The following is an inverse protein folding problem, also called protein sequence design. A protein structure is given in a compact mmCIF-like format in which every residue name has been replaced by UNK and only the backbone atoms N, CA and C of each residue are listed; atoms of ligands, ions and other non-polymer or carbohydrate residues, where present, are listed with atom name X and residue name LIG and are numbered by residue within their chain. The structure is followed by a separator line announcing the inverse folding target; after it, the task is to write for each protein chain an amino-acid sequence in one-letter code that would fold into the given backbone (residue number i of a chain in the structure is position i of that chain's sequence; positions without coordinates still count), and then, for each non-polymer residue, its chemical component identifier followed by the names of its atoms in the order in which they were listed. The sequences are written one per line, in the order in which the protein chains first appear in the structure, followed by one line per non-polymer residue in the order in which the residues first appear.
data_IF_392703839358
#
_entry.id   IF_392703839358
#
_cell.length_a   1.000
_cell.length_b   1.000
_cell.length_c   1.000
_cell.angle_alpha   90.00
_cell.angle_beta   90.00
_cell.angle_gamma   90.00
#
_symmetry.space_group_name_H-M   'P 1'
#
loop_
_entity.id
_entity.type
_entity.pdbx_description
1 polymer ?
#
# COMPACT_ATOMS: atom_id res chain seq x y z
N UNK A 1 8.11 -25.42 -16.46
CA UNK A 1 9.84 -24.87 -15.65
C UNK A 1 8.74 -24.99 -14.45
N UNK A 2 9.06 -26.15 -13.54
CA UNK A 2 9.36 -25.55 -11.79
C UNK A 2 10.05 -25.25 -11.66
N UNK A 3 10.01 -23.34 -11.14
CA UNK A 3 10.55 -22.31 -10.63
C UNK A 3 11.09 -23.53 -9.61
N UNK A 4 12.41 -23.79 -8.90
CA UNK A 4 12.87 -24.06 -7.58
C UNK A 4 12.41 -23.27 -7.09
N UNK A 5 11.46 -23.83 -6.36
CA UNK A 5 10.58 -23.01 -4.82
C UNK A 5 10.13 -24.42 -4.49
N UNK A 6 10.36 -24.24 -3.06
CA UNK A 6 10.10 -24.79 -1.90
C UNK A 6 7.87 -25.29 -2.18
N UNK A 7 7.84 -26.56 -2.08
CA UNK A 7 6.56 -27.36 -2.03
C UNK A 7 5.90 -26.73 -0.21
N UNK A 8 6.77 -25.87 0.83
CA UNK A 8 6.25 -25.38 1.90
C UNK A 8 5.83 -23.98 1.79
N UNK A 9 4.63 -24.11 2.33
CA UNK A 9 3.54 -23.33 2.58
C UNK A 9 3.19 -23.67 4.40
N UNK A 10 2.80 -22.51 5.01
CA UNK A 10 1.67 -21.96 6.13
C UNK A 10 1.09 -20.72 6.25
N UNK A 11 0.07 -20.90 6.39
CA UNK A 11 -1.14 -20.43 6.53
C UNK A 11 -1.13 -19.92 7.97
N UNK A 12 -1.27 -19.32 8.56
CA UNK A 12 -1.55 -18.57 9.74
C UNK A 12 -2.99 -17.79 9.51
N UNK A 13 -4.00 -18.27 10.23
CA UNK A 13 -5.28 -17.11 10.06
C UNK A 13 -5.31 -16.42 11.66
N UNK A 14 -5.71 -15.18 11.62
CA UNK A 14 -6.66 -14.25 12.61
C UNK A 14 -7.77 -13.74 11.97
N UNK A 15 -8.63 -13.62 13.25
CA UNK A 15 -9.69 -13.60 12.77
C UNK A 15 -10.52 -12.64 14.13
N UNK A 16 -10.92 -10.79 13.88
CA UNK A 16 -11.53 -10.38 14.75
C UNK A 16 -12.88 -9.78 14.38
N UNK A 17 -14.07 -9.31 15.25
CA UNK A 17 -14.98 -8.65 15.20
C UNK A 17 -15.22 -7.90 13.40
N UNK A 18 -13.86 -7.14 12.98
CA UNK A 18 -13.67 -6.13 12.14
C UNK A 18 -13.24 -6.88 11.04
N UNK A 19 -12.28 -7.85 11.09
CA UNK A 19 -11.00 -7.95 9.96
C UNK A 19 -10.79 -9.76 10.10
N UNK A 20 -10.39 -10.39 8.70
CA UNK A 20 -9.75 -11.57 8.67
C UNK A 20 -8.47 -11.31 8.15
N UNK A 21 -7.43 -11.77 8.78
CA UNK A 21 -6.12 -11.63 8.63
C UNK A 21 -5.15 -13.00 8.64
N UNK A 22 -4.49 -12.89 7.24
CA UNK A 22 -3.97 -14.15 6.69
C UNK A 22 -2.65 -13.94 6.69
N UNK A 23 -1.41 -14.46 7.16
CA UNK A 23 -0.13 -14.57 7.43
C UNK A 23 0.57 -15.83 6.45
N UNK A 24 0.75 -15.86 5.22
CA UNK A 24 1.32 -16.74 4.21
C UNK A 24 2.80 -17.06 4.25
N UNK A 25 3.46 -17.79 4.67
CA UNK A 25 4.71 -18.36 5.11
C UNK A 25 5.01 -19.36 3.62
N UNK A 26 5.78 -19.31 2.44
CA UNK A 26 6.38 -19.88 2.00
C UNK A 26 7.60 -19.58 1.68
N UNK A 27 8.54 -20.73 0.86
CA UNK A 27 9.87 -20.36 0.25
C UNK A 27 9.76 -19.13 -0.82
N UNK A 28 11.54 -18.85 -0.91
CA UNK A 28 12.02 -17.78 -1.90
C UNK A 28 12.42 -18.47 -2.66
N UNK A 29 13.47 -17.98 -4.12
CA UNK A 29 14.15 -18.72 -4.69
C UNK A 29 15.32 -19.37 -3.64
N UNK A 30 15.64 -20.19 -3.97
CA UNK A 30 16.99 -20.76 -2.99
C UNK A 30 18.43 -20.09 -3.80
N UNK A 31 18.93 -20.11 -2.62
CA UNK A 31 20.38 -18.75 -2.54
C UNK A 31 21.47 -19.45 -2.10
N UNK A 32 22.90 -19.58 -2.37
CA UNK A 32 23.28 -19.83 -2.24
C UNK A 32 24.76 -18.41 -1.66
N UNK A 33 24.79 -19.38 -0.06
CA UNK A 33 25.79 -17.88 0.79
C UNK A 33 27.21 -18.57 0.88
N UNK A 34 28.20 -18.03 0.18
CA UNK A 34 29.49 -18.38 0.83
C UNK A 34 29.98 -17.67 1.91
N UNK A 35 29.69 -19.10 3.00
CA UNK A 35 30.55 -18.71 4.45
C UNK A 35 31.43 -18.94 4.88
N UNK A 36 32.00 -18.77 5.54
CA UNK A 36 33.43 -19.23 6.59
C UNK A 36 32.76 -20.19 7.81
N UNK A 37 33.81 -21.26 7.88
CA UNK A 37 33.12 -22.38 9.01
C UNK A 37 33.81 -21.86 9.95
N UNK A 38 33.48 -22.71 11.56
CA UNK A 38 34.24 -22.62 12.58
C UNK A 38 35.83 -23.12 12.25
N UNK A 39 35.71 -24.03 10.86
CA UNK A 39 37.32 -24.84 10.49
C UNK A 39 38.16 -23.67 9.96
N UNK A 40 38.06 -22.17 9.87
CA UNK A 40 38.29 -21.38 8.99
C UNK A 40 38.48 -21.48 7.39
N UNK A 41 37.64 -22.31 6.85
CA UNK A 41 37.45 -22.56 5.03
C UNK A 41 36.46 -21.92 5.01
N UNK A 42 36.61 -21.47 3.61
CA UNK A 42 35.45 -21.93 2.86
C UNK A 42 34.17 -22.13 2.81
N UNK A 43 33.39 -22.79 2.33
CA UNK A 43 31.92 -23.39 2.31
C UNK A 43 31.18 -22.80 1.53
N UNK A 44 29.96 -23.65 1.01
CA UNK A 44 28.78 -23.27 0.26
C UNK A 44 27.50 -23.35 0.85
N UNK A 45 26.75 -22.62 1.87
CA UNK A 45 25.55 -22.57 2.19
C UNK A 45 24.57 -23.03 1.17
N UNK A 46 23.59 -23.20 0.81
CA UNK A 46 22.40 -23.34 0.15
C UNK A 46 21.23 -23.64 0.95
N UNK A 47 20.27 -22.69 0.86
CA UNK A 47 19.39 -22.40 1.44
C UNK A 47 18.07 -22.48 0.64
N UNK A 48 16.70 -22.25 1.17
CA UNK A 48 15.62 -21.31 0.78
C UNK A 48 15.30 -20.74 2.11
N UNK A 49 15.40 -19.45 1.33
CA UNK A 49 14.78 -18.32 2.80
C UNK A 49 13.28 -18.56 2.56
N UNK A 50 12.50 -18.28 3.56
CA UNK A 50 11.10 -18.24 3.78
C UNK A 50 10.47 -16.62 3.57
N UNK A 51 9.32 -16.37 3.21
CA UNK A 51 8.99 -15.27 2.57
C UNK A 51 7.58 -15.01 2.89
N UNK A 52 7.33 -13.99 3.72
CA UNK A 52 6.20 -13.24 4.19
C UNK A 52 4.81 -12.74 3.52
N UNK A 53 3.60 -13.18 2.80
CA UNK A 53 2.75 -12.58 2.81
C UNK A 53 1.83 -11.85 3.27
N UNK A 54 1.20 -11.59 3.35
CA UNK A 54 -0.16 -11.21 4.50
C UNK A 54 -1.44 -10.62 3.33
N UNK A 55 -2.59 -11.10 3.46
CA UNK A 55 -3.86 -10.94 3.30
C UNK A 55 -4.84 -10.56 4.22
N UNK A 56 -5.49 -9.04 4.14
CA UNK A 56 -6.16 -9.04 5.48
C UNK A 56 -7.83 -8.70 4.32
N UNK A 57 -8.65 -8.94 4.98
CA UNK A 57 -10.53 -8.80 4.23
C UNK A 57 -11.12 -7.77 5.66
N UNK A 58 -10.55 -6.58 5.21
CA UNK A 58 -12.18 -5.71 5.74
C UNK A 58 -13.57 -5.92 5.85
N UNK A 59 -14.31 -6.44 6.85
CA UNK A 59 -15.60 -7.15 6.84
C UNK A 59 -16.25 -6.27 6.81
N UNK A 60 -16.28 -4.89 7.52
CA UNK A 60 -17.13 -4.02 6.82
C UNK A 60 -17.32 -3.39 5.22
N UNK A 61 -15.94 -3.12 4.56
CA UNK A 61 -16.06 -2.91 3.60
C UNK A 61 -16.18 -3.70 2.63
N UNK A 62 -15.78 -5.06 2.77
CA UNK A 62 -15.11 -6.01 1.82
C UNK A 62 -14.15 -5.69 1.39
N UNK A 63 -13.18 -5.29 1.71
CA UNK A 63 -11.95 -4.59 0.93
C UNK A 63 -10.77 -5.90 1.56
N UNK A 64 -10.35 -6.54 0.26
CA UNK A 64 -8.95 -7.32 0.40
C UNK A 64 -7.87 -6.64 0.06
N UNK A 65 -6.90 -6.37 1.48
CA UNK A 65 -5.75 -5.87 1.42
C UNK A 65 -4.54 -6.28 1.39
N UNK A 66 -3.67 -6.38 0.23
CA UNK A 66 -2.65 -7.32 0.16
C UNK A 66 -0.88 -7.24 0.36
N UNK A 67 -0.82 -7.55 0.85
CA UNK A 67 0.73 -7.07 1.06
C UNK A 67 2.41 -8.48 0.62
N UNK A 68 2.27 -8.29 -0.70
CA UNK A 68 2.72 -9.49 -0.96
C UNK A 68 3.82 -9.17 -2.46
N UNK A 69 5.09 -9.75 -2.57
CA UNK A 69 6.02 -8.38 -3.52
C UNK A 69 5.84 -8.67 -4.88
N UNK A 70 5.17 -9.28 -5.75
CA UNK A 70 5.16 -9.86 -6.90
C UNK A 70 3.28 -9.46 -7.12
N UNK A 71 3.19 -9.10 -8.56
CA UNK A 71 1.72 -8.52 -8.84
C UNK A 71 0.98 -10.41 -8.93
N UNK A 72 1.99 -10.83 -9.37
CA UNK A 72 0.95 -12.37 -9.57
C UNK A 72 0.78 -12.99 -8.32
N UNK A 73 1.11 -12.56 -7.15
CA UNK A 73 0.83 -12.98 -6.16
C UNK A 73 -0.24 -12.78 -5.61
N UNK A 74 -0.48 -11.03 -5.90
CA UNK A 74 -1.57 -10.40 -5.80
C UNK A 74 -2.95 -10.73 -6.58
N UNK A 75 -2.91 -11.41 -7.80
CA UNK A 75 -3.81 -11.83 -8.69
C UNK A 75 -4.53 -13.54 -7.71
N UNK A 76 -3.32 -13.86 -7.41
CA UNK A 76 -3.30 -15.53 -6.81
C UNK A 76 -4.19 -15.56 -5.61
N UNK A 77 -3.44 -14.47 -4.91
CA UNK A 77 -4.17 -14.34 -3.33
C UNK A 77 -5.67 -14.01 -3.25
N UNK A 78 -6.04 -13.20 -4.37
CA UNK A 78 -7.15 -12.45 -5.19
C UNK A 78 -8.10 -13.45 -4.98
N UNK A 79 -7.83 -13.92 -6.50
CA UNK A 79 -8.76 -15.20 -6.93
C UNK A 79 -8.80 -16.44 -5.93
N UNK A 80 -7.68 -16.73 -5.09
CA UNK A 80 -7.96 -17.80 -4.41
C UNK A 80 -8.85 -17.81 -3.19
N UNK A 81 -8.78 -16.48 -1.97
CA UNK A 81 -9.66 -15.93 -1.60
C UNK A 81 -10.99 -15.96 -1.96
N UNK A 82 -10.96 -15.29 -2.98
CA UNK A 82 -12.47 -15.03 -3.52
C UNK A 82 -13.44 -16.28 -3.94
N UNK A 83 -12.24 -17.06 -4.08
CA UNK A 83 -12.74 -18.90 -4.11
C UNK A 83 -13.40 -19.38 -3.00
N UNK A 84 -12.53 -19.49 -2.06
CA UNK A 84 -12.65 -20.42 -0.81
C UNK A 84 -13.58 -19.75 0.04
N UNK A 85 -13.88 -18.45 0.13
CA UNK A 85 -15.12 -17.82 0.67
C UNK A 85 -16.01 -17.35 0.14
N UNK A 86 -16.09 -17.01 -0.98
CA UNK A 86 -17.35 -16.43 -1.98
C UNK A 86 -17.81 -17.64 -2.88
N UNK A 87 -17.06 -18.88 -2.99
CA UNK A 87 -17.64 -19.21 -4.41
C UNK A 87 -16.95 -18.91 -5.65
N UNK A 88 -16.30 -17.92 -6.13
CA UNK A 88 -15.79 -17.53 -7.07
C UNK A 88 -14.61 -16.43 -6.90
N UNK A 89 -13.58 -17.02 -8.14
CA UNK A 89 -12.26 -16.44 -8.01
C UNK A 89 -12.15 -14.73 -8.64
N UNK A 90 -13.22 -14.29 -9.28
CA UNK A 90 -13.62 -12.75 -9.57
C UNK A 90 -14.40 -12.39 -8.69
N UNK A 91 -14.39 -12.55 -7.16
CA UNK A 91 -15.46 -11.99 -6.18
C UNK A 91 -14.66 -10.51 -5.68
N UNK A 92 -13.17 -10.73 -5.64
CA UNK A 92 -12.58 -9.39 -5.59
C UNK A 92 -11.82 -9.04 -7.08
N UNK A 93 -12.27 -7.93 -7.07
CA UNK A 93 -12.21 -7.13 -8.80
C UNK A 93 -10.99 -6.53 -8.14
N UNK A 94 -10.05 -5.86 -8.76
CA UNK A 94 -9.14 -5.13 -8.64
C UNK A 94 -9.90 -3.50 -9.03
N UNK A 95 -10.59 -2.98 -8.14
CA UNK A 95 -10.98 -1.45 -8.19
C UNK A 95 -9.66 -0.28 -8.17
N UNK A 96 -9.53 0.79 -8.76
CA UNK A 96 -8.78 1.87 -8.39
C UNK A 96 -9.68 2.69 -7.06
N UNK A 97 -9.07 2.65 -5.87
CA UNK A 97 -9.81 3.32 -4.34
C UNK A 97 -8.26 4.50 -3.94
N UNK A 98 -7.30 4.55 -5.03
CA UNK A 98 -6.24 5.41 -4.70
C UNK A 98 -6.19 6.71 -5.68
N UNK A 99 -6.06 7.77 -5.73
CA UNK A 99 -6.10 8.88 -5.98
C UNK A 99 -5.31 10.26 -5.67
N UNK A 100 -4.45 10.23 -6.59
CA UNK A 100 -3.61 11.88 -5.80
C UNK A 100 -3.72 13.34 -6.98
N UNK A 101 -5.21 12.66 -7.49
CA UNK A 101 -5.50 13.87 -8.59
C UNK A 101 -5.94 15.52 -7.67
N UNK A 102 -5.98 15.06 -6.80
CA UNK A 102 -6.66 16.12 -5.24
C UNK A 102 -5.02 17.00 -5.12
N UNK A 103 -4.16 16.50 -5.43
CA UNK A 103 -2.78 17.43 -5.32
C UNK A 103 -2.25 18.62 -6.66
N UNK A 104 -3.26 18.12 -7.44
CA UNK A 104 -3.03 19.03 -8.86
C UNK A 104 -4.22 19.86 -9.12
N UNK A 105 -5.85 19.13 -7.96
CA UNK A 105 -6.76 20.07 -8.46
C UNK A 105 -6.55 21.43 -7.36
N UNK A 106 -6.22 21.09 -6.16
CA UNK A 106 -6.42 22.04 -4.80
C UNK A 106 -5.65 21.27 -3.85
N UNK A 107 -3.68 21.70 -3.99
CA UNK A 107 -2.71 21.10 -3.13
C UNK A 107 -2.85 21.74 -1.73
N UNK A 108 -3.62 23.07 -1.11
CA UNK A 108 -4.04 23.46 0.18
C UNK A 108 -4.90 22.88 0.63
N UNK A 109 -6.05 22.46 -0.14
CA UNK A 109 -7.05 21.57 0.41
C UNK A 109 -6.28 20.18 0.73
N UNK A 110 -6.09 19.28 0.05
CA UNK A 110 -5.39 18.04 -0.09
C UNK A 110 -4.46 17.88 1.30
N UNK A 111 -3.70 19.07 1.27
CA UNK A 111 -2.78 18.97 3.00
C UNK A 111 -3.83 19.50 3.93
N UNK A 112 -4.27 19.89 3.83
CA UNK A 112 -5.27 20.40 4.96
C UNK A 112 -5.27 19.34 6.18
N UNK A 113 -5.44 19.56 7.84
CA UNK A 113 -5.75 19.43 8.77
C UNK A 113 -6.97 19.76 9.25
N UNK A 114 -7.93 20.54 8.48
CA UNK A 114 -9.27 21.35 9.12
C UNK A 114 -10.16 19.84 9.59
N UNK A 115 -11.14 19.82 10.45
CA UNK A 115 -12.12 19.06 11.04
C UNK A 115 -11.43 17.49 11.30
N UNK A 116 -9.82 17.45 11.09
CA UNK A 116 -8.95 16.13 11.38
C UNK A 116 -8.36 16.61 12.60
N UNK A 117 -9.51 16.87 13.98
CA UNK A 117 -8.31 16.66 15.19
C UNK A 117 -7.48 15.85 15.89
N UNK A 118 -7.39 14.60 15.22
CA UNK A 118 -6.26 13.82 15.67
C UNK A 118 -4.40 13.90 15.11
N UNK A 119 -4.57 15.20 14.06
CA UNK A 119 -3.51 15.27 12.90
C UNK A 119 -3.28 16.96 13.69
N UNK A 120 -2.32 17.18 14.01
CA UNK A 120 -1.51 18.84 13.79
C UNK A 120 -1.24 19.26 12.68
N UNK A 121 -0.60 18.83 12.10
CA UNK A 121 -0.03 18.40 10.43
C UNK A 121 -0.01 17.72 9.49
N UNK A 122 0.53 18.02 8.45
CA UNK A 122 0.55 17.14 7.31
C UNK A 122 1.87 17.28 6.05
N UNK A 123 2.56 17.24 5.86
CA UNK A 123 3.71 17.45 5.00
C UNK A 123 3.94 16.65 3.74
N UNK A 124 4.50 16.96 3.18
CA UNK A 124 4.55 16.66 1.62
C UNK A 124 5.56 16.53 1.70
N UNK A 125 6.12 15.11 1.10
CA UNK A 125 7.99 14.78 1.28
C UNK A 125 8.22 14.28 0.03
N UNK A 126 7.56 13.77 -0.93
CA UNK A 126 7.70 13.38 -2.20
C UNK A 126 6.49 13.44 -3.14
N UNK A 127 6.65 14.13 -4.37
CA UNK A 127 5.56 13.95 -5.33
C UNK A 127 6.67 13.58 -6.67
N UNK A 128 5.97 12.42 -7.07
CA UNK A 128 6.26 12.50 -8.75
C UNK A 128 4.84 12.32 -9.76
N UNK A 129 5.63 12.85 -10.46
CA UNK A 129 4.84 13.62 -11.95
C UNK A 129 5.18 13.05 -12.83
N UNK A 130 4.65 12.63 -13.56
CA UNK A 130 4.44 12.35 -15.01
C UNK A 130 3.64 12.69 -16.28
N UNK A 131 4.58 13.14 -17.59
CA UNK A 131 3.07 13.64 -18.38
C UNK A 131 2.70 12.70 -18.62
N UNK A 132 1.03 12.94 -18.91
CA UNK A 132 0.18 12.34 -19.84
C UNK A 132 0.81 11.94 -20.92
N UNK A 133 1.12 12.54 -21.73
CA UNK A 133 1.25 12.39 -23.23
C UNK A 133 2.84 11.68 -23.47
N UNK A 134 3.57 11.48 -22.49
CA UNK A 134 4.99 11.30 -22.57
C UNK A 134 5.77 10.61 -21.18
N UNK A 135 5.78 9.20 -20.85
CA UNK A 135 6.31 8.51 -20.04
C UNK A 135 7.72 8.45 -19.53
N UNK A 136 8.22 9.26 -20.38
CA UNK A 136 9.50 9.75 -20.46
C UNK A 136 9.91 11.60 -19.53
N UNK A 137 9.01 12.20 -19.46
CA UNK A 137 9.16 13.66 -18.73
C UNK A 137 8.21 12.58 -17.57
N UNK A 138 9.16 12.60 -16.44
CA UNK A 138 9.08 11.89 -15.26
C UNK A 138 10.04 13.30 -14.43
N UNK A 139 8.74 13.39 -13.55
CA UNK A 139 9.86 14.68 -12.70
C UNK A 139 9.17 14.21 -11.55
N UNK A 140 10.76 13.95 -9.91
CA UNK A 140 10.77 13.46 -8.63
C UNK A 140 11.04 14.83 -7.96
N UNK A 141 10.12 15.04 -6.84
CA UNK A 141 10.55 16.02 -5.88
C UNK A 141 10.59 15.39 -4.64
N UNK A 142 11.22 15.95 -3.64
CA UNK A 142 11.32 15.35 -2.35
C UNK A 142 12.72 16.28 -1.13
N UNK A 143 11.14 16.85 -0.46
CA UNK A 143 11.53 17.58 0.84
C UNK A 143 11.54 17.14 1.77
N UNK A 144 11.84 18.11 3.03
CA UNK A 144 11.15 17.53 4.42
C UNK A 144 9.92 18.01 4.43
N UNK A 145 9.24 19.17 3.93
CA UNK A 145 8.23 19.70 3.72
C UNK A 145 7.86 20.34 2.26
N UNK A 146 7.10 19.97 1.74
CA UNK A 146 7.37 20.33 0.09
C UNK A 146 5.77 21.48 0.05
N UNK A 147 5.03 21.34 1.00
CA UNK A 147 3.80 22.20 0.97
C UNK A 147 3.84 23.78 0.56
N UNK A 148 4.55 24.49 1.23
CA UNK A 148 4.78 25.79 0.53
C UNK A 148 5.28 25.92 -0.95
N UNK A 149 5.96 24.94 -1.43
CA UNK A 149 7.13 25.41 -2.20
C UNK A 149 6.52 24.72 -3.56
N UNK A 150 5.67 23.97 -3.72
CA UNK A 150 4.68 22.89 -4.00
C UNK A 150 3.41 24.12 -4.24
N UNK A 151 2.70 24.49 -3.23
CA UNK A 151 1.96 25.73 -4.22
C UNK A 151 2.12 26.85 -4.94
N UNK A 152 3.45 27.28 -4.76
CA UNK A 152 3.97 28.55 -5.72
C UNK A 152 4.70 27.78 -6.97
N UNK A 153 5.16 26.33 -6.57
CA UNK A 153 5.88 25.85 -8.64
C UNK A 153 4.78 25.31 -8.93
N UNK A 154 3.48 25.04 -8.91
CA UNK A 154 3.25 24.24 -9.42
C UNK A 154 2.04 24.78 -10.77
N UNK A 155 2.02 25.83 -10.52
CA UNK A 155 1.42 26.45 -11.77
C UNK A 155 2.52 26.56 -12.73
N UNK A 156 4.03 26.70 -12.30
CA UNK A 156 5.06 26.55 -13.31
C UNK A 156 5.28 25.21 -14.12
N UNK A 157 5.14 24.35 -13.26
CA UNK A 157 5.25 22.84 -13.23
C UNK A 157 4.53 21.92 -14.09
N UNK A 158 2.96 22.52 -14.31
CA UNK A 158 1.95 22.01 -14.92
C UNK A 158 2.07 22.47 -16.55
N UNK A 159 2.85 23.38 -17.00
CA UNK A 159 3.09 23.45 -18.21
C UNK A 159 2.80 22.59 -19.20
N UNK A 160 2.82 21.20 -18.83
CA UNK A 160 1.97 20.06 -19.59
C UNK A 160 1.20 19.32 -18.64
N UNK A 161 0.07 18.51 -19.37
CA UNK A 161 -1.01 17.72 -18.22
C UNK A 161 -0.22 16.88 -17.76
N UNK A 162 -0.20 16.42 -16.15
CA UNK A 162 0.64 15.35 -15.55
C UNK A 162 -0.27 14.34 -14.64
N UNK A 163 0.06 13.48 -14.61
CA UNK A 163 -0.67 12.40 -13.19
C UNK A 163 0.33 12.30 -11.96
N UNK A 164 0.00 12.36 -10.83
CA UNK A 164 0.82 11.99 -9.72
C UNK A 164 0.74 10.72 -9.60
N UNK A 165 1.80 10.23 -10.01
CA UNK A 165 2.29 8.62 -10.13
C UNK A 165 2.25 8.09 -8.75
N UNK A 166 3.45 8.98 -7.82
CA UNK A 166 3.53 8.65 -6.53
C UNK A 166 3.50 9.89 -5.36
N UNK A 167 2.72 10.02 -4.20
CA UNK A 167 2.82 11.15 -3.36
C UNK A 167 3.50 10.28 -1.64
N UNK A 168 4.27 10.40 -1.52
CA UNK A 168 4.76 10.53 0.30
C UNK A 168 4.17 11.42 1.27
N UNK A 169 3.66 11.39 2.32
CA UNK A 169 3.12 12.44 3.29
C UNK A 169 3.54 11.89 4.41
N UNK A 170 3.98 13.31 5.10
CA UNK A 170 4.25 12.52 6.36
C UNK A 170 2.75 13.54 7.51
N UNK A 171 2.21 12.47 8.20
CA UNK A 171 0.99 12.56 8.53
C UNK A 171 1.73 12.48 10.43
N UNK A 172 1.30 13.89 11.07
CA UNK A 172 2.34 14.53 12.49
C UNK A 172 0.61 14.00 13.67
N UNK A 173 0.40 13.10 14.21
CA UNK A 173 -0.67 12.89 15.29
C UNK A 173 -0.44 13.60 16.34
N UNK A 174 -1.22 14.33 16.94
CA UNK A 174 -1.32 15.10 17.92
C UNK A 174 -0.21 14.78 19.47
N UNK A 175 -0.18 13.50 19.34
CA UNK A 175 0.32 12.63 20.59
C UNK A 175 1.35 11.70 20.00
N UNK A 176 2.07 12.11 19.51
CA UNK A 176 2.80 11.45 18.89
C UNK A 176 4.11 12.12 18.67
N UNK A 177 5.12 12.05 19.06
CA UNK A 177 6.46 13.04 18.30
C UNK A 177 7.45 12.33 16.68
N UNK A 178 6.51 11.02 16.51
CA UNK A 178 7.30 11.02 14.98
C UNK A 178 6.09 11.07 14.05
N UNK A 179 6.32 11.45 12.80
CA UNK A 179 5.09 11.56 11.96
C UNK A 179 4.96 10.00 11.50
N UNK A 180 3.85 9.81 10.53
CA UNK A 180 3.26 8.35 9.84
C UNK A 180 3.62 9.18 8.69
N UNK A 181 4.58 8.06 8.49
CA UNK A 181 5.12 8.18 6.98
C UNK A 181 3.93 7.40 5.92
N UNK A 182 3.24 7.71 4.95
CA UNK A 182 2.02 7.74 4.11
C UNK A 182 2.60 7.37 2.75
N UNK A 183 3.19 6.38 2.02
CA UNK A 183 3.14 6.45 0.49
C UNK A 183 2.06 5.83 -0.24
N UNK A 184 1.31 6.71 -0.95
CA UNK A 184 0.53 6.41 -1.97
C UNK A 184 0.70 6.54 -3.71
N UNK A 185 0.72 5.30 -4.28
CA UNK A 185 1.09 4.80 -5.64
C UNK A 185 -0.62 4.64 -6.52
N UNK A 186 -1.04 5.72 -6.60
CA UNK A 186 -1.97 5.42 -7.65
C UNK A 186 -2.36 4.07 -8.33
N UNK A 187 -2.89 3.24 -8.73
CA UNK A 187 -4.23 3.21 -8.44
C UNK A 187 -4.61 2.82 -7.00
N UNK A 188 -3.80 1.90 -6.30
CA UNK A 188 -4.17 0.97 -5.42
C UNK A 188 -2.54 0.31 -4.53
N UNK A 189 -1.58 1.24 -4.51
CA UNK A 189 -0.99 0.84 -3.80
C UNK A 189 -0.44 1.67 -2.59
N UNK A 190 -0.72 1.25 -1.28
CA UNK A 190 -0.81 2.21 -0.20
C UNK A 190 0.39 1.72 1.01
N UNK A 191 1.50 2.36 1.22
CA UNK A 191 2.45 1.67 2.72
C UNK A 191 2.11 2.36 3.10
N UNK A 192 2.43 2.14 4.51
CA UNK A 192 2.48 3.10 5.83
C UNK A 192 2.29 1.70 7.16
N UNK A 193 3.16 2.00 8.61
CA UNK A 193 2.94 1.07 9.06
C UNK A 193 1.81 0.69 9.97
N UNK A 194 0.62 0.31 9.33
CA UNK A 194 -0.63 0.04 9.76
C UNK A 194 -1.08 -0.37 11.53
N UNK A 195 0.43 -0.89 12.01
CA UNK A 195 0.03 -1.53 13.40
C UNK A 195 -0.18 0.21 14.42
N UNK A 196 0.02 1.25 13.65
CA UNK A 196 -0.05 2.19 14.58
C UNK A 196 -1.16 3.35 14.12
N UNK A 197 -2.00 3.65 14.57
CA UNK A 197 -2.47 5.18 13.64
C UNK A 197 -3.20 5.32 12.42
N UNK A 198 -3.79 3.09 12.15
CA UNK A 198 -4.44 2.93 10.87
C UNK A 198 -5.79 3.85 10.59
N UNK A 199 -6.88 3.80 11.88
CA UNK A 199 -8.07 4.77 11.99
C UNK A 199 -7.71 6.51 11.03
N UNK A 200 -6.52 7.11 11.77
CA UNK A 200 -5.81 8.72 11.56
C UNK A 200 -5.71 8.61 10.09
N UNK A 201 -4.78 7.57 9.40
CA UNK A 201 -4.48 7.58 8.18
C UNK A 201 -5.72 7.53 7.32
N UNK A 202 -6.30 6.58 7.62
CA UNK A 202 -7.61 6.41 6.87
C UNK A 202 -8.50 7.20 6.65
N UNK A 203 -8.63 7.92 7.98
CA UNK A 203 -9.77 8.60 8.34
C UNK A 203 -9.13 10.40 6.94
N UNK A 204 -7.74 10.44 7.12
CA UNK A 204 -7.18 11.79 6.56
C UNK A 204 -7.10 11.32 4.91
N UNK A 205 -7.18 10.27 4.59
CA UNK A 205 -7.13 10.40 3.37
C UNK A 205 -8.33 9.78 2.58
N UNK A 206 -9.20 9.57 3.01
CA UNK A 206 -10.53 9.46 2.78
C UNK A 206 -11.26 11.12 2.48
N UNK A 207 -10.67 12.01 4.18
CA UNK A 207 -11.80 13.43 3.98
C UNK A 207 -11.00 13.95 3.05
N UNK A 208 -9.50 14.06 2.70
CA UNK A 208 -9.14 14.53 1.30
C UNK A 208 -9.40 13.80 0.02
N UNK A 209 -9.85 13.31 -0.22
CA UNK A 209 -10.39 12.25 -1.38
C UNK A 209 -9.09 11.67 -1.96
N UNK A 210 -7.89 11.14 -1.29
CA UNK A 210 -6.75 10.08 -1.88
C UNK A 210 -7.47 8.92 -1.77
N UNK A 211 -8.18 8.27 -0.65
CA UNK A 211 -8.54 7.10 -0.61
C UNK A 211 -10.10 7.27 -0.97
N UNK A 212 -10.94 6.72 -2.02
CA UNK A 212 -12.17 6.38 -2.23
C UNK A 212 -12.64 4.64 -2.05
N UNK A 213 -13.78 4.78 -1.22
CA UNK A 213 -14.97 3.80 -1.18
C UNK A 213 -15.24 3.42 -2.88
N UNK A 214 -14.63 2.07 -3.29
CA UNK A 214 -15.76 1.61 -4.58
C UNK A 214 -16.95 1.95 -4.19
N UNK A 215 -17.78 2.61 -5.11
CA UNK A 215 -19.21 2.84 -5.02
C UNK A 215 -20.17 1.06 -4.84
N UNK A 216 -20.36 0.42 -3.80
CA UNK A 216 -20.82 -1.09 -3.77
C UNK A 216 -21.18 -1.05 -2.14
N UNK A 217 -22.48 -0.94 -2.06
CA UNK A 217 -23.30 -1.08 -1.00
C UNK A 217 -23.16 -2.62 -1.13
N UNK A 218 -22.65 -3.64 -0.46
CA UNK A 218 -22.39 -5.04 0.32
C UNK A 218 -22.83 -4.92 1.79
N UNK A 219 -23.73 -5.36 2.18
CA UNK A 219 -23.98 -5.30 3.64
C UNK A 219 -23.54 -6.84 4.23
N UNK A 220 -22.23 -7.24 4.57
CA UNK A 220 -21.32 -8.55 4.78
C UNK A 220 -22.30 -9.28 5.99
N UNK A 221 -23.58 -9.47 5.86
CA UNK A 221 -24.27 -10.17 7.17
C UNK A 221 -24.67 -11.55 6.52
N UNK A 222 -23.97 -12.36 5.36
CA UNK A 222 -24.78 -13.50 5.27
C UNK A 222 -24.09 -14.52 4.71
N UNK A 223 -22.42 -14.50 4.69
CA UNK A 223 -21.59 -15.59 4.22
C UNK A 223 -20.98 -16.58 4.99
N UNK A 224 -21.21 -16.44 6.22
CA UNK A 224 -21.10 -17.58 7.64
C UNK A 224 -21.41 -18.14 8.32
N UNK A 225 -23.31 -18.03 7.84
CA UNK A 225 -24.88 -19.18 8.12
C UNK A 225 -25.01 -20.33 7.06
#
# INVERSE_FOLDING_TARGET
ASRNRSDYVDVRVSESSDEVSFVIIHGQPPRNLSVITSASSRDRLSLVPDKQDTVVFDKATGRLSINAQYAAEHDFYRAAIGKVFFGRDDHFEPHAVLDCGVLLDDPRAALSVEGLPALRAVALREVVLEAIDSPRDRLTWSANDLGDVYLEDVPDLLKRDRTVRKAKLALFPIHEGRAKVVEIAPPNKLTYDRRTYDAVVREFLFARGFLRHPQTHLSYQRALG
#
